data_IF_781978076166
#
_entry.id   IF_781978076166
#
_cell.length_a   1.000
_cell.length_b   1.000
_cell.length_c   1.000
_cell.angle_alpha   90.00
_cell.angle_beta   90.00
_cell.angle_gamma   90.00
#
_symmetry.space_group_name_H-M   'P 1'
#
loop_
_entity.id
_entity.type
_entity.pdbx_description
1 polymer ?
#
# COMPACT_ATOMS: atom_id res chain seq x y z
N UNK A 1 41.16 -2.63 -37.44
CA UNK A 1 41.56 -3.69 -37.10
C UNK A 1 41.79 -4.22 -35.65
N UNK A 2 41.14 -5.67 -35.24
CA UNK A 2 40.48 -6.85 -35.48
C UNK A 2 39.28 -6.96 -34.39
N UNK A 3 38.30 -6.97 -34.71
CA UNK A 3 37.73 -8.18 -35.32
C UNK A 3 37.36 -9.21 -34.44
N UNK A 4 36.03 -10.09 -34.24
CA UNK A 4 35.64 -11.11 -33.71
C UNK A 4 35.15 -10.88 -32.25
N UNK A 5 33.78 -11.53 -31.64
CA UNK A 5 33.18 -12.30 -32.00
C UNK A 5 31.82 -12.27 -31.63
N UNK A 6 30.21 -12.15 -32.33
CA UNK A 6 28.68 -12.16 -32.58
C UNK A 6 28.40 -13.83 -31.80
N UNK A 7 27.54 -13.49 -30.87
CA UNK A 7 26.23 -14.62 -31.29
C UNK A 7 25.31 -14.96 -29.88
N UNK A 8 24.49 -13.88 -30.31
CA UNK A 8 23.45 -14.72 -29.57
C UNK A 8 22.14 -13.83 -29.76
N UNK A 9 21.26 -13.78 -30.64
CA UNK A 9 20.01 -13.81 -30.44
C UNK A 9 19.33 -14.75 -31.58
N UNK A 10 17.74 -14.37 -31.39
CA UNK A 10 16.75 -15.48 -31.60
C UNK A 10 16.26 -16.49 -30.75
N UNK A 11 15.77 -16.65 -29.35
CA UNK A 11 14.56 -16.88 -29.22
C UNK A 11 13.49 -16.38 -28.49
N UNK A 12 12.75 -15.59 -30.03
CA UNK A 12 11.42 -15.08 -29.61
C UNK A 12 10.23 -15.65 -29.82
N UNK A 13 9.69 -16.49 -29.47
CA UNK A 13 8.92 -17.42 -28.64
C UNK A 13 7.84 -17.50 -28.09
N UNK A 14 6.22 -17.06 -28.40
CA UNK A 14 5.67 -16.59 -27.52
C UNK A 14 5.38 -17.42 -26.44
N UNK A 15 5.26 -16.90 -24.80
CA UNK A 15 4.44 -17.65 -23.79
C UNK A 15 3.58 -16.54 -23.93
N UNK A 16 2.24 -16.66 -24.34
CA UNK A 16 0.59 -16.22 -23.76
C UNK A 16 0.66 -17.43 -22.85
N UNK A 17 0.67 -17.46 -21.62
CA UNK A 17 0.32 -17.98 -20.46
C UNK A 17 -0.40 -17.08 -19.88
N UNK A 18 -2.35 -17.32 -20.21
CA UNK A 18 -3.10 -16.78 -19.54
C UNK A 18 -2.57 -16.79 -17.93
N UNK A 19 -2.63 -15.10 -17.31
CA UNK A 19 -2.98 -15.25 -16.34
C UNK A 19 -4.40 -15.15 -15.78
N UNK A 20 -4.87 -16.07 -14.57
CA UNK A 20 -6.41 -16.42 -14.86
C UNK A 20 -6.44 -15.29 -13.89
N UNK A 21 -7.10 -13.99 -14.24
CA UNK A 21 -7.86 -13.34 -13.32
C UNK A 21 -8.17 -13.94 -12.56
N UNK A 22 -8.30 -13.02 -11.32
CA UNK A 22 -8.96 -12.97 -9.96
C UNK A 22 -10.02 -12.05 -10.17
N UNK A 23 -11.11 -12.78 -10.84
CA UNK A 23 -12.47 -12.22 -10.96
C UNK A 23 -13.67 -13.40 -11.07
N UNK A 24 -13.86 -13.53 -9.92
CA UNK A 24 -15.28 -14.19 -9.44
C UNK A 24 -16.35 -13.42 -10.38
N UNK A 25 -16.68 -14.65 -11.23
CA UNK A 25 -18.11 -14.53 -11.79
C UNK A 25 -19.22 -15.31 -11.40
N UNK A 26 -20.47 -15.13 -10.42
CA UNK A 26 -21.53 -16.35 -10.79
C UNK A 26 -22.26 -15.70 -11.60
N UNK A 27 -22.88 -16.25 -12.56
CA UNK A 27 -24.55 -16.20 -12.81
C UNK A 27 -24.42 -17.33 -13.63
N UNK A 28 -25.12 -18.66 -13.38
CA UNK A 28 -26.30 -19.21 -14.27
C UNK A 28 -27.53 -18.51 -14.33
N UNK A 29 -28.04 -17.83 -14.86
CA UNK A 29 -29.16 -18.19 -15.39
C UNK A 29 -30.20 -17.48 -16.29
N UNK A 30 -30.61 -18.19 -17.43
CA UNK A 30 -31.98 -17.86 -18.27
C UNK A 30 -32.63 -16.38 -18.67
N UNK A 31 -32.85 -16.48 -20.21
CA UNK A 31 -33.84 -15.93 -20.89
C UNK A 31 -34.81 -16.15 -20.38
N UNK A 32 -35.41 -14.45 -20.60
CA UNK A 32 -36.97 -14.64 -20.88
C UNK A 32 -37.06 -12.97 -21.04
N UNK A 33 -37.54 -12.57 -22.44
CA UNK A 33 -38.22 -11.28 -23.36
C UNK A 33 -39.31 -10.75 -22.39
N UNK A 34 -39.43 -9.40 -22.35
CA UNK A 34 -40.47 -8.87 -22.51
C UNK A 34 -40.79 -7.41 -23.19
N UNK A 35 -41.86 -6.86 -24.06
CA UNK A 35 -40.99 -5.97 -25.22
C UNK A 35 -41.84 -4.49 -24.23
N UNK A 36 -40.99 -3.13 -25.27
CA UNK A 36 -41.30 -2.05 -25.27
C UNK A 36 -42.51 -1.65 -24.15
N UNK A 37 -42.59 -0.30 -23.66
CA UNK A 37 -43.12 1.06 -24.31
C UNK A 37 -42.55 2.05 -23.73
N UNK A 38 -42.74 3.15 -24.70
CA UNK A 38 -42.62 4.35 -24.15
C UNK A 38 -43.40 5.46 -23.28
N UNK A 39 -42.96 6.00 -22.89
CA UNK A 39 -43.75 7.67 -22.20
C UNK A 39 -42.99 8.40 -21.83
N UNK A 40 -42.52 9.27 -22.13
CA UNK A 40 -42.82 10.86 -22.54
C UNK A 40 -42.85 11.66 -21.34
N UNK A 41 -41.76 12.88 -21.85
CA UNK A 41 -41.39 13.92 -20.91
C UNK A 41 -42.27 14.62 -20.45
N UNK A 42 -42.36 15.14 -19.26
CA UNK A 42 -42.83 16.49 -18.64
C UNK A 42 -41.48 17.40 -17.94
N UNK A 43 -41.77 18.31 -18.54
CA UNK A 43 -41.13 19.55 -18.38
C UNK A 43 -41.96 20.30 -16.56
N UNK A 44 -41.61 20.44 -15.92
CA UNK A 44 -41.82 21.15 -14.67
C UNK A 44 -40.86 22.47 -14.41
N UNK A 45 -41.12 23.70 -14.50
CA UNK A 45 -40.21 24.56 -14.05
C UNK A 45 -40.36 25.33 -12.60
N UNK A 46 -39.43 25.16 -11.50
CA UNK A 46 -39.50 25.64 -10.54
C UNK A 46 -38.39 26.44 -10.46
N UNK A 47 -38.17 27.33 -10.45
CA UNK A 47 -37.34 28.45 -9.66
C UNK A 47 -37.33 28.52 -8.25
N UNK A 48 -35.99 27.97 -7.70
CA UNK A 48 -35.40 27.96 -6.28
C UNK A 48 -34.41 28.23 -6.50
N UNK A 49 -34.50 29.71 -6.23
CA UNK A 49 -32.46 30.45 -5.62
C UNK A 49 -31.95 29.74 -4.30
N UNK A 50 -31.75 28.96 -4.37
CA UNK A 50 -30.95 28.55 -3.30
C UNK A 50 -29.57 28.73 -2.63
N UNK A 51 -29.17 29.15 -1.88
CA UNK A 51 -27.70 29.70 -1.75
C UNK A 51 -27.17 28.51 -1.20
N UNK A 52 -26.26 28.02 -2.79
CA UNK A 52 -25.34 26.88 -2.40
C UNK A 52 -23.93 27.47 -1.61
N UNK A 53 -24.09 27.58 -0.42
CA UNK A 53 -22.68 27.42 0.48
C UNK A 53 -21.97 26.27 -0.13
N UNK A 54 -20.79 26.33 -1.87
CA UNK A 54 -20.17 25.32 -2.16
C UNK A 54 -19.45 24.77 -1.13
N UNK A 55 -19.62 24.06 0.12
CA UNK A 55 -18.65 23.26 0.66
C UNK A 55 -17.62 22.76 -0.22
N UNK A 56 -16.23 23.29 -0.11
CA UNK A 56 -15.44 22.76 -0.24
C UNK A 56 -15.39 21.17 -0.38
N UNK A 57 -15.52 20.30 -1.50
CA UNK A 57 -15.56 18.98 -1.23
C UNK A 57 -14.69 18.26 -0.78
N UNK A 58 -13.41 18.78 -1.10
CA UNK A 58 -12.02 18.47 -0.15
C UNK A 58 -11.82 19.16 1.02
N UNK A 59 -12.47 18.74 2.61
CA UNK A 59 -12.34 19.43 3.55
C UNK A 59 -11.72 18.32 4.41
N UNK A 60 -10.36 19.00 4.88
CA UNK A 60 -9.93 18.36 6.27
C UNK A 60 -10.91 18.65 7.44
N UNK A 61 -11.21 17.78 8.85
CA UNK A 61 -11.98 18.77 9.81
C UNK A 61 -10.83 19.48 10.35
N UNK A 62 -11.91 20.25 11.11
CA UNK A 62 -11.17 21.61 11.37
C UNK A 62 -10.30 21.28 13.02
N UNK A 63 -11.37 20.38 13.63
CA UNK A 63 -10.91 19.22 14.85
C UNK A 63 -9.51 18.31 14.58
N UNK A 64 -8.15 18.69 15.42
CA UNK A 64 -7.41 17.53 15.48
C UNK A 64 -7.66 16.29 15.94
N UNK A 65 -7.06 15.62 15.07
CA UNK A 65 -7.11 13.99 15.78
C UNK A 65 -6.69 13.88 16.83
N UNK A 66 -7.45 13.33 17.97
CA UNK A 66 -7.28 13.19 19.55
C UNK A 66 -6.59 11.53 19.62
N UNK A 67 -5.58 11.74 20.28
CA UNK A 67 -4.52 10.31 20.63
C UNK A 67 -4.26 10.19 22.14
N UNK A 68 -3.97 8.74 22.39
CA UNK A 68 -3.62 8.87 23.62
C UNK A 68 -2.18 8.37 23.69
N UNK A 69 -1.86 8.35 22.77
CA UNK A 69 0.05 7.89 22.57
C UNK A 69 0.16 9.14 23.18
N UNK A 70 1.57 8.52 23.84
CA UNK A 70 2.91 9.50 24.62
C UNK A 70 4.07 9.36 23.68
N UNK A 71 4.58 8.75 22.92
CA UNK A 71 5.64 8.97 21.95
C UNK A 71 6.23 6.95 22.37
N UNK A 72 6.01 6.15 23.06
CA UNK A 72 6.20 5.26 23.88
C UNK A 72 5.83 3.59 22.57
N UNK A 73 5.54 4.26 21.69
CA UNK A 73 5.11 3.16 20.71
C UNK A 73 5.56 3.37 19.47
N UNK A 74 6.38 4.75 19.19
CA UNK A 74 6.17 5.45 17.86
C UNK A 74 7.77 4.41 17.57
N UNK A 75 7.43 3.94 15.78
CA UNK A 75 8.37 2.95 15.36
C UNK A 75 9.40 3.98 14.97
N UNK A 76 10.96 3.76 15.13
CA UNK A 76 11.33 4.41 14.89
C UNK A 76 12.71 3.75 13.68
N UNK A 77 14.12 3.78 13.47
CA UNK A 77 15.14 3.52 12.83
C UNK A 77 16.35 3.43 13.41
N UNK A 78 16.96 2.03 14.20
CA UNK A 78 18.19 2.23 14.45
C UNK A 78 19.08 1.21 14.24
N UNK A 79 20.47 1.00 14.05
CA UNK A 79 20.97 0.03 13.56
C UNK A 79 20.51 -0.92 12.56
N UNK A 80 19.61 -0.32 11.64
CA UNK A 80 19.00 -0.95 10.81
C UNK A 80 18.10 -2.25 11.08
N UNK A 81 17.42 -1.95 11.95
CA UNK A 81 16.28 -2.52 12.77
C UNK A 81 15.40 -1.30 13.05
N UNK A 82 13.69 -1.90 13.26
CA UNK A 82 12.40 -1.38 13.47
C UNK A 82 12.39 -1.26 15.67
N UNK A 83 12.47 -0.13 16.04
CA UNK A 83 12.67 0.22 17.59
C UNK A 83 10.87 0.65 17.91
N UNK A 84 10.58 0.10 19.12
CA UNK A 84 9.25 1.16 19.78
C UNK A 84 10.41 1.00 21.42
N UNK A 85 10.33 2.71 21.29
CA UNK A 85 11.31 3.10 22.02
C UNK A 85 12.74 2.44 22.15
N UNK A 86 13.33 1.62 22.79
CA UNK A 86 14.61 1.35 22.61
C UNK A 86 15.27 0.22 22.85
N UNK A 87 13.40 -0.84 22.74
CA UNK A 87 13.33 -2.05 22.30
C UNK A 87 13.09 -2.51 20.71
N UNK A 88 13.92 -3.69 20.21
CA UNK A 88 13.57 -3.74 18.41
C UNK A 88 12.38 -4.69 18.26
N UNK A 89 11.08 -4.29 17.68
CA UNK A 89 9.54 -4.45 16.93
C UNK A 89 10.18 -5.19 15.97
N UNK A 90 9.42 -6.49 15.72
CA UNK A 90 9.45 -7.34 14.76
C UNK A 90 7.98 -7.15 14.35
N UNK A 91 7.75 -6.85 13.05
CA UNK A 91 5.81 -6.98 12.81
C UNK A 91 5.80 -8.42 12.37
N UNK A 92 4.50 -8.90 13.27
CA UNK A 92 3.58 -10.28 12.94
C UNK A 92 2.54 -9.68 12.24
N UNK A 93 2.73 -9.20 10.88
CA UNK A 93 1.77 -8.72 10.24
C UNK A 93 0.82 -9.60 9.35
N UNK A 94 -0.51 -8.67 9.01
CA UNK A 94 -1.33 -9.28 7.98
C UNK A 94 -1.46 -7.87 7.28
N UNK A 95 -1.74 -8.22 5.73
CA UNK A 95 -2.75 -7.15 5.00
C UNK A 95 -4.00 -7.61 5.52
N UNK A 96 -4.75 -6.51 5.79
CA UNK A 96 -5.96 -5.96 6.08
C UNK A 96 -6.00 -5.12 5.20
N UNK A 97 -5.89 -5.30 3.87
CA UNK A 97 -6.06 -4.28 2.73
C UNK A 97 -7.24 -3.52 2.48
N UNK A 98 -8.18 -4.09 2.68
CA UNK A 98 -10.02 -3.45 3.07
C UNK A 98 -10.69 -4.37 3.89
N UNK A 99 -11.82 -3.80 4.36
CA UNK A 99 -13.30 -4.23 4.20
C UNK A 99 -14.32 -4.44 3.34
N UNK A 100 -14.63 -3.24 2.12
CA UNK A 100 -14.91 -2.97 1.29
C UNK A 100 -13.95 -2.26 0.64
N UNK A 101 -14.00 -2.29 -1.07
CA UNK A 101 -13.10 -1.72 -1.93
C UNK A 101 -13.31 -0.49 -1.54
N UNK A 102 -12.61 0.39 -1.28
CA UNK A 102 -12.60 1.90 -1.25
C UNK A 102 -13.61 2.19 -0.01
N UNK A 103 -12.90 1.58 0.98
CA UNK A 103 -13.80 2.02 2.62
C UNK A 103 -14.01 3.59 2.98
N UNK A 104 -12.65 4.19 2.89
CA UNK A 104 -12.45 5.03 3.46
C UNK A 104 -12.53 6.63 3.07
N UNK A 105 -14.34 7.02 2.95
CA UNK A 105 -15.07 8.04 2.39
C UNK A 105 -15.86 7.40 1.50
N UNK A 106 -16.31 6.59 1.87
CA UNK A 106 -17.07 5.38 1.00
C UNK A 106 -17.88 4.07 1.94
N UNK A 107 -16.98 2.94 1.59
CA UNK A 107 -18.05 1.87 2.32
C UNK A 107 -17.53 1.66 3.69
N UNK A 108 -17.01 2.35 4.42
CA UNK A 108 -16.42 2.20 6.03
C UNK A 108 -17.43 1.60 7.23
N UNK A 109 -16.85 0.56 7.58
CA UNK A 109 -18.09 -0.18 8.76
C UNK A 109 -16.95 0.15 9.82
N UNK A 110 -17.11 0.98 10.96
CA UNK A 110 -16.82 1.09 12.32
C UNK A 110 -16.87 -0.27 13.08
N UNK A 111 -18.22 -1.45 12.74
CA UNK A 111 -18.17 -2.53 13.86
C UNK A 111 -16.81 -3.62 13.06
N UNK A 112 -17.05 -3.29 11.68
CA UNK A 112 -16.03 -4.54 11.42
C UNK A 112 -14.91 -3.88 11.55
N UNK A 113 -13.80 -3.20 11.67
CA UNK A 113 -12.82 -2.21 12.01
C UNK A 113 -12.54 -3.25 13.34
N UNK A 114 -13.38 -2.25 14.24
CA UNK A 114 -12.87 -2.20 15.74
C UNK A 114 -13.05 -3.98 16.02
N UNK A 115 -14.06 -5.25 15.76
CA UNK A 115 -14.17 -6.51 15.81
C UNK A 115 -13.25 -7.17 15.26
N UNK A 116 -12.41 -6.88 13.95
CA UNK A 116 -11.27 -7.55 13.30
C UNK A 116 -9.68 -6.78 14.09
N UNK A 117 -9.74 -5.16 14.47
CA UNK A 117 -8.65 -5.59 15.25
C UNK A 117 -8.46 -5.98 16.42
N UNK A 118 -10.01 -5.90 17.16
CA UNK A 118 -9.61 -6.34 18.15
C UNK A 118 -9.14 -8.23 18.29
N UNK A 119 -9.79 -8.85 17.10
CA UNK A 119 -9.58 -10.16 16.70
C UNK A 119 -7.95 -10.34 16.21
N UNK A 120 -7.23 -9.53 15.36
CA UNK A 120 -5.95 -9.41 14.91
C UNK A 120 -4.98 -9.14 16.19
N UNK A 121 -5.50 -8.36 17.01
CA UNK A 121 -4.54 -8.13 18.37
C UNK A 121 -4.66 -9.40 19.40
N UNK A 122 -5.67 -9.91 19.86
CA UNK A 122 -6.24 -10.71 20.19
C UNK A 122 -5.40 -12.15 19.89
N UNK A 123 -5.31 -12.58 18.60
CA UNK A 123 -4.63 -13.65 18.16
C UNK A 123 -3.08 -12.95 18.44
N UNK A 124 -2.35 -12.12 18.28
CA UNK A 124 -1.43 -11.71 18.23
C UNK A 124 -0.52 -11.36 16.92
N UNK A 125 -1.40 -10.48 16.05
CA UNK A 125 -0.97 -9.53 15.31
C UNK A 125 -0.52 -8.35 15.92
N UNK A 126 0.51 -7.68 15.45
CA UNK A 126 0.93 -5.93 15.87
C UNK A 126 1.21 -5.37 14.69
N UNK A 127 1.03 -5.76 13.21
CA UNK A 127 0.65 -4.76 12.32
C UNK A 127 -0.13 -5.18 11.39
N UNK A 128 -0.84 -4.32 10.67
CA UNK A 128 -1.74 -4.24 9.37
C UNK A 128 -1.28 -3.08 8.08
N UNK A 129 -1.02 -3.42 7.43
CA UNK A 129 -1.03 -3.18 5.65
C UNK A 129 -2.40 -3.05 4.91
N UNK A 130 -2.89 -1.58 5.13
CA UNK A 130 -4.05 -1.35 5.13
C UNK A 130 -3.71 -0.21 3.70
N UNK A 131 -4.88 -0.59 2.54
CA UNK A 131 -5.26 0.44 1.18
C UNK A 131 -6.50 1.51 1.38
N UNK A 132 -5.49 2.97 2.06
CA UNK A 132 -6.46 3.89 2.48
C UNK A 132 -7.51 4.06 1.41
N UNK A 133 -6.79 3.98 0.36
CA UNK A 133 -7.36 4.75 -1.40
C UNK A 133 -7.72 4.04 -2.08
N UNK A 134 -7.29 2.47 -2.01
CA UNK A 134 -7.40 1.32 -2.67
C UNK A 134 -7.78 2.45 -4.27
N UNK A 135 -8.42 1.97 -5.53
CA UNK A 135 -8.43 2.54 -6.38
C UNK A 135 -8.39 4.36 -6.73
N UNK A 136 -8.80 5.13 -5.54
CA UNK A 136 -8.72 6.77 -5.83
C UNK A 136 -10.20 7.09 -6.18
N UNK A 137 -11.46 5.81 -6.62
CA UNK A 137 -12.55 6.77 -6.87
C UNK A 137 -13.75 7.10 -5.96
N UNK A 138 -12.99 6.46 -4.70
CA UNK A 138 -14.06 7.77 -3.80
C UNK A 138 -13.16 8.38 -2.36
N UNK A 139 -13.47 9.24 -1.41
CA UNK A 139 -12.68 9.62 -0.79
C UNK A 139 -11.45 10.48 -1.24
N UNK A 140 -11.20 10.59 -2.39
CA UNK A 140 -10.11 11.71 -3.53
C UNK A 140 -11.04 12.42 -4.20
N UNK A 141 -10.51 13.50 -4.12
CA UNK A 141 -11.36 14.86 -5.19
C UNK A 141 -10.36 15.10 -6.43
N UNK A 142 -10.68 14.62 -6.93
CA UNK A 142 -9.45 14.82 -8.67
C UNK A 142 -10.46 15.18 -9.93
N UNK A 143 -9.78 16.36 -10.31
CA UNK A 143 -10.85 16.73 -11.65
C UNK A 143 -10.18 15.49 -12.89
N UNK A 144 -11.22 15.58 -14.03
CA UNK A 144 -10.68 14.72 -15.13
C UNK A 144 -9.33 15.60 -15.81
N UNK A 145 -8.75 16.27 -15.58
CA UNK A 145 -7.69 16.77 -16.16
C UNK A 145 -6.79 16.12 -15.11
N UNK A 146 -6.66 15.80 -13.99
CA UNK A 146 -5.71 15.64 -12.53
C UNK A 146 -5.50 16.29 -11.67
N UNK A 147 -6.15 17.52 -11.53
CA UNK A 147 -6.26 18.63 -10.67
C UNK A 147 -6.81 18.06 -9.43
N UNK A 148 -5.79 17.97 -8.43
CA UNK A 148 -6.66 16.80 -7.19
C UNK A 148 -6.33 18.15 -6.00
N UNK A 149 -7.33 18.17 -5.67
CA UNK A 149 -7.74 19.25 -4.51
C UNK A 149 -8.00 18.63 -2.86
N UNK A 150 -7.86 17.44 -2.67
CA UNK A 150 -7.57 16.55 -1.44
C UNK A 150 -8.43 15.26 -1.37
N UNK A 151 -8.94 15.14 0.34
CA UNK A 151 -9.77 14.37 0.39
C UNK A 151 -11.15 14.60 0.92
N UNK A 152 -12.10 14.06 0.81
CA UNK A 152 -13.20 14.79 1.37
C UNK A 152 -13.25 14.71 2.74
N UNK A 153 -14.32 14.75 3.42
CA UNK A 153 -14.37 15.04 5.03
C UNK A 153 -14.74 13.72 5.12
N UNK A 154 -15.28 12.96 4.90
CA UNK A 154 -15.95 11.52 5.30
C UNK A 154 -14.36 10.67 5.19
N UNK A 155 -13.44 11.10 4.44
CA UNK A 155 -12.36 9.92 4.53
C UNK A 155 -11.63 10.49 5.47
N UNK A 156 -11.56 11.54 5.89
CA UNK A 156 -10.63 11.76 7.08
C UNK A 156 -11.56 11.49 7.98
N UNK A 157 -12.77 11.56 8.59
CA UNK A 157 -13.37 11.09 9.78
C UNK A 157 -13.24 9.52 9.69
N UNK A 158 -13.04 8.81 8.79
CA UNK A 158 -13.14 7.22 8.98
C UNK A 158 -11.57 7.26 9.47
N UNK A 159 -10.55 7.55 8.75
CA UNK A 159 -9.22 7.48 8.85
C UNK A 159 -9.19 7.89 10.64
N UNK A 160 -9.91 8.61 11.25
CA UNK A 160 -9.84 9.31 12.54
C UNK A 160 -10.17 7.38 13.41
N UNK A 161 -11.50 7.55 12.62
CA UNK A 161 -12.00 6.05 13.57
C UNK A 161 -11.00 5.18 13.71
N UNK A 162 -10.27 4.41 12.30
CA UNK A 162 -9.19 3.63 12.33
C UNK A 162 -8.08 4.11 12.93
N UNK A 163 -7.94 4.90 12.76
CA UNK A 163 -6.21 5.57 13.43
C UNK A 163 -6.79 5.18 15.28
N UNK A 164 -7.74 5.82 15.70
CA UNK A 164 -8.63 5.68 16.90
C UNK A 164 -8.44 4.04 17.83
N UNK A 165 -8.76 3.32 16.44
CA UNK A 165 -9.41 1.91 17.10
C UNK A 165 -7.35 0.48 16.98
N UNK A 166 -6.73 1.53 15.99
CA UNK A 166 -5.21 1.18 15.91
C UNK A 166 -4.48 1.34 17.62
N UNK A 167 -4.55 2.47 17.81
CA UNK A 167 -4.52 2.73 18.87
C UNK A 167 -4.78 1.66 20.08
N UNK A 168 -6.29 1.83 20.12
CA UNK A 168 -6.86 0.89 21.12
C UNK A 168 -6.58 -0.71 20.84
N UNK A 169 -6.06 -1.03 19.62
CA UNK A 169 -6.11 -2.76 19.77
C UNK A 169 -4.48 -2.99 19.20
N UNK A 170 -3.47 -1.98 19.92
CA UNK A 170 -2.08 -1.70 19.36
C UNK A 170 -1.71 -2.76 17.83
N UNK A 171 -2.59 -2.07 17.20
CA UNK A 171 -2.21 -2.25 15.40
C UNK A 171 -1.31 -1.26 14.70
N UNK A 172 -0.13 -1.45 14.38
CA UNK A 172 0.64 -0.72 13.70
C UNK A 172 0.46 -0.95 12.06
N UNK A 173 -0.15 0.38 11.64
CA UNK A 173 -1.10 0.22 10.58
C UNK A 173 0.12 0.76 9.36
N UNK A 174 0.78 0.39 8.55
CA UNK A 174 1.16 0.79 6.97
C UNK A 174 0.15 1.30 5.81
N UNK A 175 0.27 2.47 6.42
CA UNK A 175 -0.77 2.88 4.82
C UNK A 175 -0.72 3.72 3.69
N UNK A 176 -1.06 2.43 3.34
CA UNK A 176 -1.21 2.44 1.37
C UNK A 176 -2.25 2.95 0.84
N UNK A 177 -1.02 4.81 0.11
CA UNK A 177 -2.28 6.04 -0.10
C UNK A 177 -2.40 5.49 -1.75
N UNK A 178 -1.69 5.07 -2.71
CA UNK A 178 -1.99 4.60 -3.86
C UNK A 178 -1.74 3.22 -3.92
N UNK A 179 -2.64 2.92 -5.29
CA UNK A 179 -2.22 1.16 -6.22
C UNK A 179 -1.93 1.53 -7.50
N UNK A 180 -1.48 0.70 -8.06
CA UNK A 180 -1.33 0.21 -9.79
C UNK A 180 -3.09 0.34 -9.76
N UNK A 181 -3.95 -0.07 -9.48
CA UNK A 181 -5.32 0.15 -9.47
C UNK A 181 -5.64 1.73 -10.12
N UNK A 182 -5.17 2.57 -9.23
CA UNK A 182 -5.17 3.66 -9.46
C UNK A 182 -5.36 3.99 -11.05
N UNK A 183 -4.21 3.19 -11.60
CA UNK A 183 -4.05 3.75 -13.11
C UNK A 183 -4.64 2.47 -14.15
N UNK A 184 -5.27 1.33 -13.48
CA UNK A 184 -5.74 0.53 -14.19
C UNK A 184 -7.37 1.42 -15.26
N UNK A 185 -7.35 1.17 -16.80
CA UNK A 185 -8.61 1.28 -17.61
C UNK A 185 -9.80 0.96 -17.27
N UNK A 186 -9.76 0.12 -16.05
CA UNK A 186 -10.84 -0.53 -15.78
C UNK A 186 -11.78 0.38 -15.09
N UNK A 187 -11.10 1.22 -14.13
CA UNK A 187 -10.99 1.96 -12.98
C UNK A 187 -11.69 3.44 -13.18
N UNK A 188 -12.82 4.36 -12.70
CA UNK A 188 -13.34 5.59 -13.09
C UNK A 188 -12.36 6.88 -13.33
N UNK A 189 -11.57 6.91 -12.63
CA UNK A 189 -10.86 7.94 -12.84
C UNK A 189 -9.04 7.62 -13.28
N UNK A 190 -9.16 6.65 -13.50
CA UNK A 190 -7.75 6.71 -14.18
C UNK A 190 -6.74 7.66 -14.93
N UNK A 191 -7.64 8.12 -15.83
CA UNK A 191 -6.86 9.03 -16.82
C UNK A 191 -6.12 10.35 -16.05
N UNK A 192 -7.07 10.71 -14.79
CA UNK A 192 -6.90 11.67 -14.11
C UNK A 192 -5.55 11.40 -13.16
N UNK A 193 -5.60 10.27 -12.88
CA UNK A 193 -4.74 9.47 -11.75
C UNK A 193 -3.25 9.49 -12.43
N UNK A 194 -3.18 8.73 -14.13
CA UNK A 194 -2.02 8.90 -15.08
C UNK A 194 -1.37 10.46 -15.71
N UNK A 195 -2.66 11.17 -15.48
CA UNK A 195 -2.14 12.85 -15.68
C UNK A 195 -1.63 13.90 -14.49
N UNK A 196 -2.09 12.96 -13.34
CA UNK A 196 -1.38 13.72 -11.96
C UNK A 196 0.34 13.23 -12.14
N UNK A 197 0.74 12.02 -12.16
CA UNK A 197 1.61 11.36 -11.64
C UNK A 197 2.65 11.78 -12.76
N UNK A 198 2.31 12.39 -14.09
CA UNK A 198 3.02 12.75 -15.07
C UNK A 198 3.19 14.29 -15.49
N UNK A 199 2.75 14.89 -14.03
CA UNK A 199 3.10 16.40 -14.15
C UNK A 199 3.52 16.80 -12.80
N UNK A 200 4.84 17.43 -12.94
CA UNK A 200 5.09 17.77 -11.50
C UNK A 200 3.93 18.44 -10.72
N UNK A 201 3.62 19.83 -11.23
CA UNK A 201 2.50 20.39 -10.84
C UNK A 201 1.64 19.49 -9.65
N UNK A 202 0.74 18.96 -10.85
CA UNK A 202 -0.16 17.74 -10.12
C UNK A 202 0.18 17.14 -9.03
N UNK A 203 1.33 16.53 -8.97
CA UNK A 203 1.93 15.77 -8.05
C UNK A 203 2.48 16.68 -6.60
N UNK A 204 2.94 17.93 -7.01
CA UNK A 204 2.88 18.85 -5.86
C UNK A 204 1.61 19.05 -4.98
N UNK A 205 0.66 19.52 -6.02
CA UNK A 205 -0.81 19.71 -5.45
C UNK A 205 -1.41 17.99 -4.43
N UNK A 206 -0.94 16.70 -4.96
CA UNK A 206 -1.38 15.76 -4.16
C UNK A 206 -0.61 15.57 -2.64
N UNK A 207 1.07 15.90 -3.09
CA UNK A 207 1.64 15.57 -2.19
C UNK A 207 1.18 17.52 -0.98
N UNK A 208 0.64 18.13 -1.76
CA UNK A 208 0.83 19.42 -0.26
C UNK A 208 -0.80 19.19 -0.03
N UNK A 209 -1.80 18.65 -0.72
CA UNK A 209 -3.45 18.30 -0.25
C UNK A 209 -3.53 17.26 0.81
N UNK A 210 -2.59 16.17 0.77
CA UNK A 210 -3.23 14.94 0.91
C UNK A 210 -1.68 14.43 1.74
N UNK A 211 -0.82 14.00 1.01
CA UNK A 211 0.35 13.37 1.75
C UNK A 211 0.80 14.34 3.36
N UNK A 212 1.08 15.66 3.23
CA UNK A 212 1.48 16.80 4.21
C UNK A 212 0.47 16.68 5.04
N UNK A 213 -1.43 16.92 5.13
CA UNK A 213 -2.07 16.62 5.85
C UNK A 213 -2.07 15.70 6.85
N UNK A 214 -2.29 14.48 5.66
CA UNK A 214 -2.26 12.96 6.23
C UNK A 214 -1.11 12.29 7.44
N UNK A 215 -0.04 13.22 7.07
CA UNK A 215 0.82 12.98 8.36
C UNK A 215 1.42 13.52 9.08
N UNK A 216 0.60 14.77 9.12
CA UNK A 216 0.46 16.08 9.90
C UNK A 216 -0.84 15.38 11.04
N UNK A 217 -1.36 14.89 10.55
CA UNK A 217 -2.84 14.64 11.47
C UNK A 217 -2.67 13.72 12.19
N UNK A 218 -1.87 12.75 11.79
CA UNK A 218 -1.69 11.74 12.46
C UNK A 218 -0.23 11.62 13.64
N UNK A 219 0.50 12.19 13.23
CA UNK A 219 1.83 12.61 14.01
C UNK A 219 2.21 11.85 14.97
N UNK A 220 0.94 12.54 16.25
CA UNK A 220 1.33 12.19 17.37
C UNK A 220 0.18 10.89 17.43
N UNK A 221 -0.15 9.93 16.72
CA UNK A 221 -0.43 8.61 16.47
C UNK A 221 0.33 7.61 16.41
N UNK A 222 1.23 7.17 17.68
CA UNK A 222 2.14 6.03 17.34
C UNK A 222 2.11 4.60 16.74
N UNK A 223 0.63 4.21 16.28
CA UNK A 223 -0.03 3.64 15.38
C UNK A 223 0.14 3.82 14.15
N UNK A 224 0.46 5.07 13.40
CA UNK A 224 0.79 5.46 11.69
C UNK A 224 1.91 4.74 12.21
N UNK A 225 2.50 3.93 12.05
CA UNK A 225 4.16 3.88 11.73
C UNK A 225 4.69 3.54 10.26
N UNK A 226 3.60 4.52 9.00
CA UNK A 226 4.54 4.17 8.03
C UNK A 226 3.58 4.69 7.27
N UNK A 227 4.13 5.40 6.07
CA UNK A 227 2.93 5.91 4.60
C UNK A 227 4.03 4.72 3.76
N UNK A 228 3.08 3.60 2.92
CA UNK A 228 3.29 2.97 2.21
C UNK A 228 2.67 3.93 0.77
N UNK A 229 3.66 4.50 -0.40
CA UNK A 229 3.76 5.44 -1.18
C UNK A 229 2.37 4.58 -2.22
N UNK A 230 2.82 3.51 -3.22
CA UNK A 230 2.29 2.91 -4.30
C UNK A 230 2.18 1.38 -3.76
N UNK A 231 1.12 0.60 -3.35
CA UNK A 231 0.88 -0.66 -3.77
C UNK A 231 1.45 -0.91 -5.77
N UNK A 232 2.54 -2.31 -5.35
CA UNK A 232 2.90 -2.64 -6.89
C UNK A 232 2.88 -1.54 -7.56
N UNK A 233 3.69 -0.77 -7.54
CA UNK A 233 3.84 0.41 -8.95
C UNK A 233 4.47 -0.23 -10.21
N UNK A 234 5.17 -1.37 -10.07
CA UNK A 234 5.67 -2.39 -11.34
C UNK A 234 4.79 -2.81 -12.51
N UNK A 235 3.06 -2.68 -11.67
CA UNK A 235 2.22 -3.14 -13.07
C UNK A 235 1.76 -1.60 -13.79
N UNK A 236 1.92 -0.59 -13.17
CA UNK A 236 1.99 0.56 -13.81
C UNK A 236 2.55 0.71 -14.94
N UNK A 237 3.76 0.05 -14.88
CA UNK A 237 5.44 0.17 -15.87
C UNK A 237 4.70 -1.27 -17.14
N UNK A 238 4.46 -1.85 -16.41
CA UNK A 238 4.72 -3.77 -17.03
C UNK A 238 2.97 -3.79 -18.01
N UNK A 239 2.47 -2.85 -17.38
CA UNK A 239 0.86 -3.81 -17.96
C UNK A 239 0.44 -2.37 -18.56
N UNK A 240 -0.54 -3.22 -19.81
CA UNK A 240 -0.89 -1.96 -20.90
C UNK A 240 -2.72 -1.31 -20.14
N UNK A 241 -2.92 -2.39 -19.27
CA UNK A 241 -4.08 -1.57 -18.62
C UNK A 241 -3.73 -0.50 -17.61
N UNK A 242 -2.93 -0.55 -16.92
CA UNK A 242 -2.27 0.50 -16.81
C UNK A 242 -1.57 1.69 -16.83
N UNK A 243 -1.30 1.91 -18.41
CA UNK A 243 -1.04 2.69 -18.99
C UNK A 243 0.05 2.24 -19.23
N UNK A 244 1.07 1.73 -19.15
CA UNK A 244 3.19 1.37 -18.96
C UNK A 244 3.60 2.83 -18.83
N UNK A 245 3.18 3.29 -17.86
CA UNK A 245 3.99 4.59 -17.56
C UNK A 245 5.62 4.54 -17.17
N UNK A 246 6.28 6.01 -17.13
CA UNK A 246 7.67 5.75 -17.17
C UNK A 246 7.97 5.81 -15.55
N UNK A 247 9.33 5.24 -15.40
CA UNK A 247 9.17 5.19 -13.70
C UNK A 247 9.81 6.47 -13.23
N UNK A 248 10.36 6.99 -14.52
CA UNK A 248 10.70 8.83 -13.88
C UNK A 248 9.37 9.25 -13.40
N UNK A 249 7.76 8.99 -13.86
CA UNK A 249 6.38 9.47 -13.53
C UNK A 249 6.33 9.66 -12.20
N UNK A 250 6.47 8.35 -11.54
CA UNK A 250 6.74 7.36 -10.18
C UNK A 250 7.53 8.26 -9.34
N UNK A 251 8.71 7.98 -9.81
CA UNK A 251 10.02 8.24 -8.72
C UNK A 251 9.75 9.89 -8.22
N UNK A 252 9.57 10.73 -9.73
CA UNK A 252 8.86 11.99 -9.18
C UNK A 252 8.04 12.71 -8.14
N UNK A 253 7.18 11.47 -8.41
CA UNK A 253 5.85 11.44 -7.27
C UNK A 253 6.85 10.54 -6.02
N UNK A 254 7.20 9.82 -5.76
CA UNK A 254 7.92 9.33 -4.69
C UNK A 254 9.21 10.27 -4.24
N UNK A 255 9.80 10.79 -4.83
CA UNK A 255 11.33 11.59 -4.08
C UNK A 255 10.56 13.07 -3.33
N UNK A 256 9.32 13.43 -3.67
CA UNK A 256 8.70 14.90 -3.46
C UNK A 256 7.52 14.14 -2.45
N UNK A 257 6.89 12.98 -2.08
CA UNK A 257 6.18 12.66 -1.24
C UNK A 257 7.36 12.28 0.09
N UNK A 258 8.35 11.56 -0.25
CA UNK A 258 9.50 11.40 0.78
C UNK A 258 10.39 12.34 1.24
N UNK A 259 10.29 13.55 0.65
CA UNK A 259 10.72 14.82 0.72
C UNK A 259 10.21 15.35 1.69
N UNK A 260 8.66 15.46 1.65
CA UNK A 260 7.29 16.08 2.12
C UNK A 260 7.21 15.77 3.82
N UNK A 261 7.17 13.80 3.79
CA UNK A 261 6.60 12.97 4.61
C UNK A 261 8.30 13.61 5.78
N UNK A 262 8.99 13.59 5.51
CA UNK A 262 10.34 13.50 6.69
C UNK A 262 10.96 15.49 6.72
N UNK A 263 9.84 16.21 6.26
CA UNK A 263 10.35 17.74 6.74
C UNK A 263 9.20 17.96 7.32
N UNK A 264 7.81 17.36 7.86
CA UNK A 264 6.92 17.20 8.33
C UNK A 264 6.30 16.32 9.44
N UNK A 265 6.85 15.35 9.70
CA UNK A 265 6.55 14.19 10.60
C UNK A 265 7.85 13.03 10.67
N UNK A 266 7.98 12.49 11.69
CA UNK A 266 8.71 11.26 11.89
C UNK A 266 8.23 10.02 11.48
N UNK A 267 7.44 9.93 10.70
CA UNK A 267 6.16 8.39 10.13
C UNK A 267 7.78 8.38 9.12
N UNK A 268 7.69 6.63 9.09
CA UNK A 268 8.33 6.07 7.92
C UNK A 268 7.50 6.19 6.86
N UNK A 269 8.67 6.11 6.00
CA UNK A 269 8.53 5.51 4.37
C UNK A 269 8.57 4.76 3.69
N UNK A 270 7.82 4.42 2.85
CA UNK A 270 8.32 2.70 1.66
C UNK A 270 7.79 2.93 0.55
N UNK A 271 7.85 1.99 -0.64
CA UNK A 271 6.81 1.49 -1.70
C UNK A 271 6.55 0.07 -1.74
N UNK A 272 5.70 -0.74 -1.55
CA UNK A 272 5.03 -1.86 -1.70
C UNK A 272 5.35 -2.25 -3.04
N UNK A 273 6.89 -2.56 -3.36
CA UNK A 273 7.56 -2.97 -4.65
C UNK A 273 6.75 -4.58 -4.96
N UNK A 274 6.03 -4.98 -6.45
CA UNK A 274 5.45 -6.02 -6.78
C UNK A 274 6.46 -6.97 -7.08
N UNK A 275 7.86 -6.63 -7.55
CA UNK A 275 8.73 -7.28 -7.83
C UNK A 275 10.19 -7.08 -7.73
N UNK A 276 11.14 -7.74 -6.81
CA UNK A 276 12.63 -7.57 -6.40
C UNK A 276 12.88 -6.84 -7.22
N UNK A 277 13.53 -6.85 -8.14
CA UNK A 277 13.92 -6.73 -9.71
C UNK A 277 13.96 -5.18 -9.83
N UNK A 278 13.14 -4.36 -9.32
CA UNK A 278 13.15 -2.95 -9.19
C UNK A 278 13.39 -2.46 -8.41
N UNK A 279 13.85 -3.28 -6.93
CA UNK A 279 14.13 -3.10 -5.49
C UNK A 279 15.57 -3.37 -5.09
N UNK A 280 16.68 -3.43 -5.98
CA UNK A 280 17.47 -4.01 -6.11
C UNK A 280 19.05 -3.55 -7.33
N UNK A 281 19.97 -2.76 -6.98
CA UNK A 281 20.94 -2.74 -7.83
C UNK A 281 21.64 -3.79 -8.49
N UNK A 282 21.41 -5.10 -8.17
CA UNK A 282 22.22 -6.40 -8.66
C UNK A 282 21.51 -7.14 -9.36
N UNK A 283 19.72 -6.57 -9.84
CA UNK A 283 18.85 -7.04 -10.80
C UNK A 283 18.69 -6.01 -11.93
N UNK A 284 17.35 -5.14 -11.92
CA UNK A 284 16.82 -4.32 -13.16
C UNK A 284 17.06 -2.82 -12.81
N UNK A 285 17.70 -2.74 -11.28
CA UNK A 285 17.94 -1.17 -10.52
C UNK A 285 17.03 -1.21 -9.91
N UNK A 286 17.44 -0.38 -8.51
CA UNK A 286 16.36 0.00 -7.50
C UNK A 286 16.44 1.42 -7.62
N UNK A 287 14.70 1.65 -8.48
CA UNK A 287 13.83 2.54 -8.67
C UNK A 287 13.78 3.95 -7.74
N UNK A 288 13.61 2.98 -6.34
CA UNK A 288 13.05 3.67 -4.81
C UNK A 288 15.10 4.06 -4.37
N UNK A 289 15.62 3.48 -5.10
CA UNK A 289 16.84 4.02 -3.76
C UNK A 289 17.57 5.85 -3.61
N UNK A 290 17.76 5.63 -2.57
CA UNK A 290 18.38 7.00 -1.98
C UNK A 290 19.15 8.01 -3.41
N UNK A 291 19.82 6.93 -4.04
CA UNK A 291 20.55 7.39 -4.92
C UNK A 291 19.72 7.89 -6.26
N UNK A 292 18.49 7.48 -6.53
CA UNK A 292 17.73 7.48 -7.59
C UNK A 292 16.89 9.14 -6.72
N UNK A 293 16.58 8.70 -6.27
CA UNK A 293 15.34 9.73 -5.73
C UNK A 293 15.70 11.06 -5.60
N UNK A 294 16.98 11.39 -5.23
CA UNK A 294 17.89 12.16 -4.56
C UNK A 294 18.67 13.01 -5.94
N UNK A 295 18.58 11.98 -6.46
CA UNK A 295 19.34 12.82 -8.00
C UNK A 295 18.10 13.58 -8.45
N UNK A 296 17.08 13.03 -8.57
CA UNK A 296 15.67 13.98 -9.31
C UNK A 296 15.59 15.47 -9.13
N UNK A 297 15.58 16.40 -9.92
CA UNK A 297 15.28 17.70 -10.06
C UNK A 297 13.51 17.49 -9.05
N UNK A 298 13.23 17.67 -7.97
CA UNK A 298 11.82 17.92 -7.19
C UNK A 298 11.94 19.10 -6.90
N UNK A 299 11.98 20.46 -7.82
CA UNK A 299 11.37 21.58 -7.57
C UNK A 299 11.76 22.09 -5.73
N UNK A 300 10.83 22.51 -5.40
CA UNK A 300 10.35 23.05 -3.97
C UNK A 300 11.25 22.27 -2.59
N UNK A 301 10.90 20.81 -2.59
CA UNK A 301 11.62 19.81 -1.71
C UNK A 301 13.03 19.85 -1.40
N UNK A 302 13.50 19.60 -0.62
CA UNK A 302 14.46 19.31 0.45
C UNK A 302 14.74 18.06 -0.73
N UNK A 303 15.49 17.85 -1.53
CA UNK A 303 16.12 16.21 -2.17
C UNK A 303 17.08 15.38 -0.98
N UNK A 304 17.58 16.07 -0.33
CA UNK A 304 18.22 15.35 0.68
C UNK A 304 17.35 14.17 1.82
N UNK A 305 16.06 14.94 1.47
CA UNK A 305 15.04 14.27 2.65
C UNK A 305 14.10 13.42 1.48
N UNK A 306 14.58 13.06 0.04
CA UNK A 306 14.20 11.63 -0.66
C UNK A 306 14.96 10.55 -0.12
N UNK A 307 13.99 9.83 0.25
CA UNK A 307 14.77 8.31 0.69
C UNK A 307 13.24 7.62 1.32
N UNK A 308 13.31 6.35 1.16
CA UNK A 308 12.17 5.29 1.34
C UNK A 308 13.05 4.76 3.20
N UNK A 309 12.68 4.38 4.28
CA UNK A 309 13.39 4.35 5.48
C UNK A 309 13.10 2.80 5.53
N UNK A 310 13.10 2.14 4.62
CA UNK A 310 12.65 0.51 4.52
C UNK A 310 12.40 0.01 3.20
N UNK A 311 12.54 -1.36 2.97
CA UNK A 311 12.41 -2.30 1.87
C UNK A 311 10.83 -3.10 2.27
N UNK A 312 10.10 -2.97 1.38
CA UNK A 312 8.60 -3.60 1.27
C UNK A 312 8.50 -4.46 0.37
N UNK A 313 8.88 -5.74 -0.03
CA UNK A 313 9.27 -6.32 -1.31
C UNK A 313 7.66 -7.49 -1.22
N UNK A 314 6.97 -7.67 -2.31
CA UNK A 314 6.00 -8.65 -2.36
C UNK A 314 6.83 -9.65 -2.79
N UNK A 315 6.12 -11.02 -2.52
CA UNK A 315 6.44 -12.21 -3.44
C UNK A 315 5.50 -13.31 -3.21
N UNK A 316 5.57 -14.09 -4.51
CA UNK A 316 4.49 -15.07 -4.62
C UNK A 316 4.87 -15.53 -5.37
N UNK A 317 4.52 -17.58 -5.62
CA UNK A 317 5.15 -18.24 -5.80
C UNK A 317 5.75 -18.39 -7.60
N UNK A 318 4.99 -17.26 -8.46
CA UNK A 318 5.28 -17.44 -9.76
C UNK A 318 6.45 -16.80 -10.08
N UNK A 319 6.99 -16.01 -8.90
CA UNK A 319 8.36 -15.63 -8.75
C UNK A 319 9.49 -16.37 -8.58
N UNK A 320 9.17 -17.59 -8.21
CA UNK A 320 10.30 -18.71 -8.13
C UNK A 320 11.18 -18.91 -9.22
N UNK A 321 10.94 -19.15 -10.52
CA UNK A 321 11.49 -19.44 -11.69
C UNK A 321 12.71 -17.96 -12.22
N UNK A 322 12.32 -17.08 -11.33
CA UNK A 322 13.28 -15.90 -11.91
C UNK A 322 14.27 -15.62 -10.63
N UNK A 323 13.88 -15.78 -9.13
CA UNK A 323 14.10 -15.01 -8.44
C UNK A 323 14.76 -15.99 -7.18
N UNK A 324 13.81 -17.19 -7.17
CA UNK A 324 13.88 -17.91 -5.97
C UNK A 324 12.98 -17.99 -4.92
N UNK A 325 13.10 -18.43 -3.72
CA UNK A 325 12.09 -18.11 -2.56
C UNK A 325 13.03 -17.03 -1.52
N UNK A 326 12.07 -15.86 -1.83
CA UNK A 326 12.46 -14.95 -1.00
C UNK A 326 12.97 -14.98 0.44
N UNK A 327 12.01 -15.65 1.68
CA UNK A 327 12.37 -15.90 2.85
C UNK A 327 13.17 -17.11 2.97
N UNK A 328 13.91 -17.87 2.12
CA UNK A 328 14.71 -18.97 2.67
C UNK A 328 16.17 -18.14 2.57
N UNK A 329 16.03 -17.13 1.85
CA UNK A 329 18.05 -16.20 2.01
C UNK A 329 17.53 -14.78 2.63
N UNK A 330 18.84 -14.80 3.04
CA UNK A 330 18.75 -13.62 3.98
C UNK A 330 18.43 -12.70 3.15
N UNK A 331 18.42 -11.19 3.51
CA UNK A 331 17.87 -9.58 2.50
C UNK A 331 19.22 -9.69 1.59
N UNK A 332 20.40 -10.17 1.71
CA UNK A 332 21.70 -9.52 1.02
C UNK A 332 21.97 -10.66 0.04
N UNK A 333 21.48 -11.82 -0.03
CA UNK A 333 21.35 -13.18 -0.81
C UNK A 333 20.01 -13.23 -1.93
N UNK A 334 19.41 -12.44 -1.10
CA UNK A 334 18.25 -12.12 -2.13
C UNK A 334 18.12 -10.70 -2.95
N UNK A 335 19.54 -9.97 -2.49
CA UNK A 335 19.79 -9.16 -3.39
C UNK A 335 19.69 -7.33 -2.96
N UNK A 336 18.82 -7.38 -1.63
CA UNK A 336 18.67 -6.25 -1.47
C UNK A 336 20.01 -5.46 -0.67
N UNK A 337 19.91 -3.97 -0.86
CA UNK A 337 20.42 -3.19 0.01
C UNK A 337 20.60 -3.47 1.54
N UNK A 338 20.79 -3.83 2.29
CA UNK A 338 21.09 -3.77 3.37
C UNK A 338 21.52 -2.98 4.69
N UNK A 339 21.65 -1.68 3.51
CA UNK A 339 21.76 -0.52 4.73
C UNK A 339 20.31 0.10 5.14
N UNK A 340 19.29 -0.81 5.13
CA UNK A 340 17.92 -0.27 5.71
C UNK A 340 17.29 -1.40 5.50
N UNK A 341 16.65 -1.30 7.21
CA UNK A 341 15.68 -2.73 7.23
C UNK A 341 14.55 -2.95 6.20
N UNK A 342 14.69 -4.79 6.36
CA UNK A 342 13.47 -5.43 5.10
C UNK A 342 12.54 -5.99 5.67
N UNK A 343 11.19 -5.73 5.15
CA UNK A 343 10.07 -6.70 5.42
C UNK A 343 9.53 -7.37 4.24
N UNK A 344 8.95 -8.50 4.29
CA UNK A 344 8.04 -9.18 3.11
C UNK A 344 6.69 -8.43 3.24
N UNK A 345 6.36 -7.40 2.25
CA UNK A 345 5.23 -6.78 2.39
C UNK A 345 4.15 -7.24 2.18
N UNK A 346 4.09 -8.00 1.32
CA UNK A 346 3.00 -9.24 0.46
C UNK A 346 3.69 -10.39 0.26
N UNK A 347 3.01 -11.74 0.69
CA UNK A 347 3.37 -13.06 0.56
C UNK A 347 1.86 -13.70 0.76
N UNK A 348 1.26 -14.68 -0.13
CA UNK A 348 0.30 -15.63 0.03
C UNK A 348 0.52 -16.32 1.09
N UNK A 349 -0.51 -16.16 2.38
CA UNK A 349 -1.02 -16.86 3.16
C UNK A 349 -1.38 -18.00 2.56
N UNK A 350 -1.63 -18.59 1.79
CA UNK A 350 -2.02 -19.94 0.91
C UNK A 350 -1.20 -20.27 -0.36
N UNK A 351 -0.03 -20.64 -0.19
CA UNK A 351 0.50 -20.67 -1.22
C UNK A 351 0.46 -21.80 -2.44
N UNK A 352 0.45 -21.86 -3.65
CA UNK A 352 0.16 -22.45 -4.66
C UNK A 352 0.17 -24.09 -4.26
N UNK A 353 1.64 -24.46 -4.11
CA UNK A 353 1.75 -26.01 -3.52
C UNK A 353 1.42 -26.29 -1.86
N UNK A 354 1.04 -25.38 -0.85
CA UNK A 354 0.55 -25.43 -0.07
C UNK A 354 1.14 -25.66 1.11
N UNK A 355 2.41 -24.98 1.28
CA UNK A 355 3.29 -24.56 2.05
C UNK A 355 2.69 -24.02 3.29
N UNK A 356 4.00 -24.73 4.75
CA UNK A 356 3.08 -24.04 5.82
C UNK A 356 4.38 -22.29 6.09
N UNK A 357 3.08 -22.28 6.11
CA UNK A 357 2.94 -20.48 6.48
C UNK A 357 3.68 -19.97 7.94
N UNK A 358 3.73 -21.03 9.14
CA UNK A 358 4.60 -21.04 10.12
C UNK A 358 5.54 -20.84 9.91
N UNK A 359 6.10 -21.95 8.98
CA UNK A 359 7.55 -22.25 8.62
C UNK A 359 8.24 -20.61 7.88
N UNK A 360 7.46 -20.21 7.23
CA UNK A 360 7.50 -18.99 5.87
C UNK A 360 8.03 -18.05 7.28
N UNK A 361 7.01 -17.50 8.21
CA UNK A 361 7.43 -16.36 9.31
C UNK A 361 8.89 -16.65 9.86
N UNK A 362 8.78 -17.91 10.13
CA UNK A 362 9.86 -18.15 11.21
C UNK A 362 11.25 -18.49 10.35
N UNK A 363 10.84 -18.70 9.25
CA UNK A 363 12.66 -19.01 8.14
C UNK A 363 12.62 -17.63 8.07
N UNK A 364 11.72 -16.40 7.36
CA UNK A 364 12.18 -15.08 7.31
C UNK A 364 12.41 -14.86 8.83
N UNK A 365 12.22 -14.33 9.77
CA UNK A 365 13.27 -13.83 10.73
C UNK A 365 13.81 -14.38 11.09
N UNK A 366 13.94 -15.72 11.32
CA UNK A 366 15.57 -16.60 11.32
C UNK A 366 16.41 -15.66 10.35
N UNK A 367 16.27 -15.34 9.04
CA UNK A 367 16.93 -14.83 7.88
C UNK A 367 17.33 -13.46 7.46
N UNK A 368 16.68 -12.67 8.87
CA UNK A 368 17.04 -11.23 9.13
C UNK A 368 15.66 -10.41 8.60
N UNK A 369 14.32 -10.40 8.37
CA UNK A 369 13.72 -10.26 8.02
C UNK A 369 12.76 -9.52 8.99
N UNK A 370 12.51 -8.19 9.11
CA UNK A 370 12.14 -7.47 10.30
C UNK A 370 10.50 -7.25 10.04
N UNK A 371 9.87 -7.85 9.37
CA UNK A 371 8.42 -8.09 9.25
C UNK A 371 7.45 -9.26 8.17
N UNK A 372 6.80 -9.47 8.42
CA UNK A 372 5.78 -10.26 7.25
C UNK A 372 4.57 -10.47 7.70
N UNK A 373 4.08 -9.50 6.03
CA UNK A 373 2.50 -9.37 6.10
C UNK A 373 2.22 -10.27 4.94
N UNK A 374 1.44 -11.12 5.76
CA UNK A 374 0.45 -12.14 4.82
C UNK A 374 -0.52 -11.68 4.02
N UNK A 375 -0.99 -12.67 2.51
CA UNK A 375 -1.97 -11.73 2.10
C UNK A 375 -3.45 -13.28 2.48
N UNK A 376 -4.13 -12.62 2.82
CA UNK A 376 -4.64 -11.87 3.60
C UNK A 376 -5.92 -11.78 4.81
N UNK A 377 -6.07 -10.82 5.70
CA UNK A 377 -7.11 -11.06 6.49
C UNK A 377 -7.95 -11.10 6.65
N UNK A 378 -8.95 -9.89 5.21
CA UNK A 378 -10.16 -9.72 5.36
C UNK A 378 -10.10 -9.51 3.54
N UNK A 379 -11.84 -9.27 3.22
CA UNK A 379 -12.36 -9.27 1.96
C UNK A 379 -12.50 -10.76 1.31
N UNK A 380 -12.85 -10.54 0.22
CA UNK A 380 -12.91 -11.72 -0.70
C UNK A 380 -11.77 -13.02 -1.03
N UNK A 381 -12.04 -13.99 -0.93
CA UNK A 381 -10.76 -15.09 -1.43
C UNK A 381 -10.33 -14.83 -3.16
N UNK A 382 -9.53 -14.70 -3.03
CA UNK A 382 -9.13 -14.33 -4.48
C UNK A 382 -8.29 -15.65 -4.80
N UNK A 383 -7.77 -16.51 -3.79
CA UNK A 383 -6.89 -17.99 -3.87
C UNK A 383 -5.50 -17.74 -3.43
N UNK A 384 -4.96 -16.77 -2.82
CA UNK A 384 -4.46 -16.25 -1.95
C UNK A 384 -4.00 -16.41 -0.70
N UNK A 385 -5.73 -16.55 0.14
CA UNK A 385 -5.62 -16.98 1.25
C UNK A 385 -6.60 -16.02 2.48
N UNK A 386 -7.06 -16.26 3.64
CA UNK A 386 -7.64 -15.58 4.16
C UNK A 386 -7.53 -15.69 5.84
N UNK A 387 -8.21 -14.96 6.44
CA UNK A 387 -7.35 -14.68 8.15
C UNK A 387 -7.15 -16.50 8.31
N UNK A 388 -8.07 -17.54 8.29
CA UNK A 388 -7.82 -18.73 8.85
C UNK A 388 -6.41 -19.45 8.13
N UNK A 389 -6.05 -19.13 7.36
CA UNK A 389 -4.53 -19.44 6.94
C UNK A 389 -3.62 -18.44 7.27
N UNK A 390 -3.34 -17.38 7.50
CA UNK A 390 -2.59 -16.10 8.11
C UNK A 390 -2.16 -16.86 9.79
N UNK A 391 -2.95 -16.97 10.54
CA UNK A 391 -3.37 -17.23 11.83
C UNK A 391 -2.41 -18.07 12.68
N UNK A 392 -2.25 -19.12 11.57
CA UNK A 392 -1.07 -20.23 12.26
C UNK A 392 0.22 -19.94 12.16
N UNK A 393 0.81 -18.69 11.52
CA UNK A 393 1.87 -18.03 11.52
C UNK A 393 2.08 -17.28 12.59
N UNK A 394 0.99 -16.58 12.69
CA UNK A 394 0.59 -15.26 13.81
C UNK A 394 0.53 -15.99 15.34
N UNK A 395 -0.07 -17.19 15.27
CA UNK A 395 0.32 -17.50 16.74
C UNK A 395 1.43 -18.63 16.94
N UNK A 396 2.27 -18.97 15.63
CA UNK A 396 3.70 -19.17 15.90
C UNK A 396 4.57 -18.67 16.39
N UNK A 397 4.55 -17.37 15.84
CA UNK A 397 5.50 -16.34 16.27
C UNK A 397 5.35 -15.78 17.36
N UNK A 398 4.02 -15.80 17.89
CA UNK A 398 4.27 -15.42 19.30
C UNK A 398 4.49 -16.30 20.47
N UNK A 399 4.91 -17.67 19.80
CA UNK A 399 5.77 -18.43 20.61
C UNK A 399 7.26 -18.27 20.74
N UNK A 400 7.62 -17.72 19.60
CA UNK A 400 9.02 -17.74 19.08
C UNK A 400 9.59 -16.43 19.65
N UNK A 401 8.86 -14.98 19.14
CA UNK A 401 9.53 -13.91 19.63
C UNK A 401 8.74 -12.96 20.35
N UNK A 402 7.51 -13.10 21.10
CA UNK A 402 6.23 -12.50 21.78
C UNK A 402 7.06 -10.94 22.41
N UNK A 403 8.63 -10.86 22.78
CA UNK A 403 8.76 -9.49 23.04
C UNK A 403 9.40 -8.59 22.11
N UNK A 404 9.37 -9.27 20.69
CA UNK A 404 9.49 -8.31 19.63
C UNK A 404 7.99 -7.89 19.07
N UNK A 405 7.26 -8.50 19.21
CA UNK A 405 6.30 -8.65 18.61
C UNK A 405 5.43 -7.51 19.08
N UNK A 406 5.01 -7.70 20.77
CA UNK A 406 4.84 -6.74 21.64
C UNK A 406 5.81 -6.11 22.74
N UNK A 407 6.69 -5.32 22.20
CA UNK A 407 7.82 -4.80 23.05
C UNK A 407 7.65 -3.97 24.37
N UNK A 408 6.65 -3.32 24.22
CA UNK A 408 5.68 -2.87 25.22
C UNK A 408 4.73 -3.58 26.24
N UNK A 409 4.95 -4.65 25.76
CA UNK A 409 3.93 -5.51 26.82
C UNK A 409 2.32 -5.21 25.67
N UNK A 410 1.70 -6.44 25.86
CA UNK A 410 0.69 -6.58 24.61
C UNK A 410 -0.41 -6.33 26.21
N UNK A 411 -1.60 -5.38 26.58
CA UNK A 411 -2.82 -4.62 26.90
C UNK A 411 -3.73 -5.89 26.99
#
# INVERSE_FOLDING_TARGET
MKFRQTIALVCACALTFGMASCSGTDTAESKKSADSKSAQKTESTADNKADSDSADPAALPAEPFTTKCDGSARVTIAENKFMAGNKEIWFNGVNTPWDKWNDFGGGFSFPFWQEHFEKLHNEGVNACRIWISCNGDVGMVISPEGDFSGATTAHWEDLDSLFMLAEEYQIYVMATVQSFDHFKDSNQNYEAWRQLVQSPEKTDAYVDNYIVPLVKRYDACDYLWSIDLCNEPDWIIENKECGKLNWIDLEQYYAKACAAIHANSDVLVTVGMGMIKYNSEQLNGNVISDTELQSLDIGKYDKSLAYVDFWSTHWYDWMIPNWGVMYDKTPEEYKFDTSKPVVIGELPAKGKDGYDISNVYETAYNNGYLGVFAWKSSGSDDGCGLWDDCKPAIAHMMSICPDKIFPNGKK
#
